data_IF_620041476002
#
_entry.id   IF_620041476002
#
_cell.length_a   1.000
_cell.length_b   1.000
_cell.length_c   1.000
_cell.angle_alpha   90.00
_cell.angle_beta   90.00
_cell.angle_gamma   90.00
#
_symmetry.space_group_name_H-M   'P 1'
#
loop_
_entity.id
_entity.type
_entity.pdbx_description
1 polymer ?
#
# COMPACT_ATOMS: atom_id res chain seq x y z
N UNK A 1 13.03 6.13 -48.46
CA UNK A 1 11.44 5.54 -48.23
C UNK A 1 11.12 5.19 -46.90
N UNK A 2 11.14 5.73 -45.63
CA UNK A 2 10.86 4.59 -44.70
C UNK A 2 9.62 5.00 -44.37
N UNK A 3 9.08 3.61 -44.46
CA UNK A 3 7.74 3.08 -43.66
C UNK A 3 7.81 2.15 -42.61
N UNK A 4 7.46 2.99 -41.27
CA UNK A 4 7.08 2.04 -40.23
C UNK A 4 7.00 2.72 -38.85
N UNK A 5 5.84 3.98 -38.76
CA UNK A 5 6.00 3.74 -37.14
C UNK A 5 4.30 3.88 -36.68
N UNK A 6 3.68 3.59 -37.23
CA UNK A 6 1.94 3.14 -37.06
C UNK A 6 1.97 2.46 -35.83
N UNK A 7 2.80 1.34 -35.28
CA UNK A 7 1.87 0.44 -34.13
C UNK A 7 3.08 0.89 -32.83
N UNK A 8 3.63 1.88 -32.83
CA UNK A 8 4.22 2.83 -31.65
C UNK A 8 2.93 3.74 -31.54
N UNK A 9 2.87 4.49 -32.10
CA UNK A 9 1.54 5.30 -31.77
C UNK A 9 -0.05 5.07 -31.18
N UNK A 10 -0.11 3.74 -32.12
CA UNK A 10 -1.07 3.11 -31.45
C UNK A 10 -1.54 2.68 -30.20
N UNK A 11 -0.16 2.08 -29.81
CA UNK A 11 -0.12 1.88 -27.99
C UNK A 11 -0.33 3.07 -27.59
N UNK A 12 0.04 3.73 -27.77
CA UNK A 12 -0.10 5.15 -26.49
C UNK A 12 -1.09 6.09 -26.37
N UNK A 13 -2.12 5.34 -27.89
CA UNK A 13 -3.61 6.12 -28.30
C UNK A 13 -4.43 4.81 -27.42
N UNK A 14 -3.84 3.76 -26.91
CA UNK A 14 -4.92 2.62 -26.51
C UNK A 14 -4.91 2.52 -24.57
N UNK A 15 -3.84 3.70 -24.46
CA UNK A 15 -3.40 3.86 -22.69
C UNK A 15 -4.40 4.66 -22.38
N UNK A 16 -5.37 5.85 -23.49
CA UNK A 16 -6.50 7.03 -22.97
C UNK A 16 -7.61 5.57 -23.26
N UNK A 17 -8.05 4.91 -23.96
CA UNK A 17 -9.22 4.05 -23.59
C UNK A 17 -9.90 2.82 -22.55
N UNK A 18 -8.83 3.53 -21.22
CA UNK A 18 -9.08 2.60 -20.05
C UNK A 18 -10.54 2.73 -19.78
N UNK A 19 -11.14 1.76 -20.30
CA UNK A 19 -13.04 1.61 -19.51
C UNK A 19 -13.12 2.04 -18.05
N UNK A 20 -14.22 2.93 -17.98
CA UNK A 20 -14.08 3.58 -16.83
C UNK A 20 -14.62 3.09 -15.54
N UNK A 21 -14.58 1.44 -15.74
CA UNK A 21 -14.79 0.30 -14.67
C UNK A 21 -13.54 -0.16 -14.29
N UNK A 22 -12.63 -0.04 -15.60
CA UNK A 22 -11.12 -0.32 -15.18
C UNK A 22 -10.64 1.10 -14.04
N UNK A 23 -10.46 2.14 -14.41
CA UNK A 23 -10.32 3.12 -13.94
C UNK A 23 -10.84 2.79 -12.28
N UNK A 24 -12.11 2.57 -12.17
CA UNK A 24 -12.93 2.56 -11.19
C UNK A 24 -12.18 1.62 -10.13
N UNK A 25 -11.72 0.34 -10.50
CA UNK A 25 -11.23 -0.56 -10.16
C UNK A 25 -10.03 -0.21 -9.70
N UNK A 26 -9.16 0.28 -10.79
CA UNK A 26 -7.58 0.57 -10.20
C UNK A 26 -7.61 1.41 -8.98
N UNK A 27 -8.81 2.39 -9.03
CA UNK A 27 -8.89 3.68 -7.91
C UNK A 27 -9.24 2.93 -6.41
N UNK A 28 -9.86 2.02 -6.23
CA UNK A 28 -10.55 0.64 -5.51
C UNK A 28 -9.17 -0.16 -4.58
N UNK A 29 -8.46 -0.74 -6.03
CA UNK A 29 -7.09 -1.31 -5.70
C UNK A 29 -6.36 -1.04 -5.16
N UNK A 30 -6.03 0.25 -5.55
CA UNK A 30 -5.42 1.36 -5.00
C UNK A 30 -5.37 1.68 -3.47
N UNK A 31 -6.77 2.36 -3.31
CA UNK A 31 -7.39 2.25 -2.18
C UNK A 31 -7.56 1.07 -0.89
N UNK A 32 -7.36 0.02 -1.24
CA UNK A 32 -7.57 -1.58 -0.78
C UNK A 32 -6.25 -1.70 -0.04
N UNK A 33 -5.32 -1.50 -1.14
CA UNK A 33 -3.94 -1.46 -1.53
C UNK A 33 -3.24 -0.64 -0.19
N UNK A 34 -4.08 0.42 0.24
CA UNK A 34 -3.68 1.31 0.96
C UNK A 34 -3.71 1.45 2.48
N UNK A 35 -3.53 0.71 3.70
CA UNK A 35 -4.37 0.08 4.81
C UNK A 35 -4.41 1.22 5.63
N UNK A 36 -3.67 2.71 5.35
CA UNK A 36 -3.28 3.47 6.24
C UNK A 36 -5.15 4.11 5.95
N UNK A 37 -5.37 4.23 5.34
CA UNK A 37 -6.73 4.75 5.44
C UNK A 37 -8.22 3.93 6.43
N UNK A 38 -7.82 2.99 5.70
CA UNK A 38 -8.57 1.79 6.44
C UNK A 38 -8.83 1.53 7.81
N UNK A 39 -6.92 1.51 7.92
CA UNK A 39 -6.72 1.31 10.04
C UNK A 39 -7.34 2.70 10.37
N UNK A 40 -6.86 3.88 10.11
CA UNK A 40 -7.44 5.15 9.84
C UNK A 40 -9.06 4.98 10.26
N UNK A 41 -10.17 4.32 9.67
CA UNK A 41 -11.24 4.47 9.94
C UNK A 41 -11.35 2.91 11.03
N UNK A 42 -10.82 2.32 10.80
CA UNK A 42 -11.41 1.15 12.32
C UNK A 42 -10.98 1.65 13.86
N UNK A 43 -9.57 2.58 13.69
CA UNK A 43 -9.43 3.01 14.80
C UNK A 43 -10.32 4.67 15.62
N UNK A 44 -10.65 5.04 14.23
CA UNK A 44 -11.28 6.26 14.96
C UNK A 44 -12.98 6.19 14.61
N UNK A 45 -13.69 5.13 13.93
CA UNK A 45 -14.94 5.09 13.98
C UNK A 45 -15.39 4.25 15.42
N UNK A 46 -14.55 3.55 16.41
CA UNK A 46 -15.51 3.02 17.44
C UNK A 46 -14.97 4.07 18.59
N UNK A 47 -14.23 4.70 18.01
CA UNK A 47 -13.77 6.24 19.59
C UNK A 47 -15.28 7.34 19.47
N UNK A 48 -15.77 7.27 18.34
CA UNK A 48 -16.96 8.06 18.26
C UNK A 48 -18.29 7.45 18.10
N UNK A 49 -18.74 6.26 18.72
CA UNK A 49 -19.90 5.67 18.47
C UNK A 49 -20.23 5.06 20.10
N UNK A 50 -20.65 6.23 20.70
CA UNK A 50 -21.11 5.35 22.11
C UNK A 50 -22.13 4.34 22.13
N UNK A 51 -21.43 2.76 22.94
CA UNK A 51 -22.22 2.27 23.13
C UNK A 51 -22.86 2.01 23.53
N UNK A 52 -24.04 2.88 24.13
CA UNK A 52 -25.50 2.71 24.84
C UNK A 52 -26.07 3.55 24.35
N UNK A 53 -26.54 3.77 23.22
CA UNK A 53 -27.20 4.66 22.54
C UNK A 53 -28.39 3.50 22.06
N UNK A 54 -29.79 3.59 21.82
CA UNK A 54 -30.71 2.80 20.39
C UNK A 54 -30.27 2.91 19.32
N UNK A 55 -29.64 3.87 18.92
CA UNK A 55 -29.36 3.82 17.43
C UNK A 55 -28.25 3.56 17.01
N UNK A 56 -27.41 2.86 17.58
CA UNK A 56 -25.54 2.50 16.99
C UNK A 56 -25.81 2.74 15.56
N UNK A 57 -26.34 2.11 15.14
CA UNK A 57 -26.34 1.42 13.81
C UNK A 57 -26.17 2.23 12.41
N UNK A 58 -26.97 3.17 12.91
CA UNK A 58 -27.81 4.92 12.17
C UNK A 58 -26.55 5.55 12.29
N UNK A 59 -25.74 5.57 13.43
CA UNK A 59 -24.96 6.80 13.79
C UNK A 59 -23.29 5.94 13.20
N UNK A 60 -23.35 4.81 13.21
CA UNK A 60 -21.99 4.26 12.67
C UNK A 60 -22.20 4.26 10.83
N UNK A 61 -23.19 4.12 10.27
CA UNK A 61 -23.53 4.60 8.98
C UNK A 61 -23.13 5.84 8.45
N UNK A 62 -24.02 6.91 9.32
CA UNK A 62 -23.57 8.03 9.08
C UNK A 62 -22.32 8.57 9.02
N UNK A 63 -21.69 8.44 10.43
CA UNK A 63 -20.42 8.69 10.58
C UNK A 63 -19.09 8.02 9.64
N UNK A 64 -19.67 6.65 9.30
CA UNK A 64 -18.64 5.95 8.25
C UNK A 64 -18.51 6.56 6.95
N UNK A 65 -19.91 7.02 6.51
CA UNK A 65 -20.35 7.87 5.19
C UNK A 65 -19.18 8.88 5.14
N UNK A 66 -19.36 9.72 6.17
CA UNK A 66 -18.62 11.04 6.53
C UNK A 66 -17.56 11.15 6.56
N UNK A 67 -16.70 10.14 6.81
CA UNK A 67 -15.23 9.79 6.97
C UNK A 67 -15.02 8.87 5.70
N UNK A 68 -15.65 8.20 4.67
CA UNK A 68 -15.56 7.92 3.29
C UNK A 68 -15.65 9.29 2.44
N UNK A 69 -16.34 9.77 2.37
CA UNK A 69 -16.74 11.11 1.85
C UNK A 69 -15.29 12.11 1.93
N UNK A 70 -15.04 12.12 3.19
CA UNK A 70 -13.74 12.97 3.46
C UNK A 70 -12.38 12.55 2.56
N UNK A 71 -12.43 11.25 3.05
CA UNK A 71 -11.35 10.87 2.21
C UNK A 71 -11.01 10.74 0.46
N UNK A 72 -12.30 10.42 0.23
CA UNK A 72 -12.84 10.49 -1.02
C UNK A 72 -12.59 11.86 -1.86
N UNK A 73 -13.23 12.82 -0.82
CA UNK A 73 -12.54 14.23 -1.28
C UNK A 73 -10.96 14.47 -1.43
N UNK A 74 -10.57 14.33 -0.08
CA UNK A 74 -9.14 14.29 0.12
C UNK A 74 -8.35 13.93 -1.41
N UNK A 75 -8.48 12.72 -1.01
CA UNK A 75 -8.27 11.70 -2.55
C UNK A 75 -8.19 12.63 -4.31
N UNK A 76 -9.47 13.06 -4.04
CA UNK A 76 -10.16 13.78 -5.34
C UNK A 76 -9.19 15.01 -5.46
N UNK A 77 -8.80 15.72 -4.25
CA UNK A 77 -8.19 17.01 -4.30
C UNK A 77 -6.62 16.75 -4.83
N UNK A 78 -5.90 15.88 -4.26
CA UNK A 78 -4.92 15.15 -4.07
C UNK A 78 -4.52 14.96 -6.28
N UNK A 79 -5.50 14.21 -6.50
CA UNK A 79 -5.61 13.67 -7.96
C UNK A 79 -6.02 14.60 -8.70
N UNK A 80 -7.02 15.56 -8.17
CA UNK A 80 -6.72 17.03 -9.41
C UNK A 80 -5.35 17.45 -9.75
N UNK A 81 -4.85 18.07 -8.29
CA UNK A 81 -3.40 18.63 -7.96
C UNK A 81 -1.94 17.99 -9.22
N UNK A 82 -2.25 16.73 -8.19
CA UNK A 82 -1.25 15.74 -9.61
C UNK A 82 -1.33 15.92 -10.95
N UNK A 83 -2.56 15.86 -11.63
CA UNK A 83 -2.52 15.70 -13.12
C UNK A 83 -2.52 17.49 -13.22
N UNK A 84 -2.61 18.27 -12.61
CA UNK A 84 -2.56 20.05 -13.10
C UNK A 84 -0.84 19.55 -13.01
N UNK A 85 -0.42 19.32 -12.03
CA UNK A 85 1.28 19.50 -11.67
C UNK A 85 1.68 18.26 -13.28
N UNK A 86 1.31 17.28 -13.05
CA UNK A 86 1.38 16.59 -14.19
C UNK A 86 1.49 17.07 -16.02
N UNK A 87 0.59 18.15 -15.92
CA UNK A 87 0.07 18.66 -17.34
C UNK A 87 0.98 20.16 -17.47
N UNK A 88 2.06 20.52 -16.21
CA UNK A 88 2.11 21.19 -16.47
C UNK A 88 3.66 20.87 -16.61
N UNK A 89 4.45 19.94 -15.97
CA UNK A 89 5.23 19.21 -16.36
C UNK A 89 5.72 18.32 -17.52
N UNK A 90 4.53 17.95 -18.25
CA UNK A 90 4.51 17.36 -19.65
C UNK A 90 5.18 18.54 -20.52
N UNK A 91 4.59 20.22 -20.24
CA UNK A 91 4.97 20.94 -21.40
C UNK A 91 7.07 21.27 -21.01
N UNK A 92 7.12 20.98 -20.48
CA UNK A 92 8.56 20.55 -20.01
C UNK A 92 9.44 19.33 -19.79
N UNK A 93 10.08 18.57 -21.06
CA UNK A 93 10.15 17.01 -21.18
C UNK A 93 11.68 16.75 -20.24
N UNK A 94 12.10 17.61 -19.63
CA UNK A 94 13.48 18.11 -18.88
C UNK A 94 13.27 17.63 -17.42
N UNK A 95 12.14 18.05 -16.99
CA UNK A 95 11.65 18.49 -15.82
C UNK A 95 10.99 17.23 -15.62
N UNK A 96 10.50 16.36 -16.06
CA UNK A 96 9.56 15.08 -16.44
C UNK A 96 10.69 13.51 -16.14
N UNK A 97 11.46 13.94 -16.61
CA UNK A 97 12.98 12.99 -17.21
C UNK A 97 13.55 12.98 -15.44
N UNK A 98 13.85 14.31 -15.21
CA UNK A 98 14.19 14.48 -13.46
C UNK A 98 14.07 13.99 -12.41
N UNK A 99 12.43 14.09 -12.46
CA UNK A 99 11.50 13.66 -11.30
C UNK A 99 11.47 12.12 -11.84
N UNK A 100 11.25 11.44 -12.86
CA UNK A 100 11.29 10.32 -12.81
C UNK A 100 13.06 9.54 -12.49
N UNK A 101 13.92 10.32 -12.69
CA UNK A 101 15.48 9.98 -11.96
C UNK A 101 15.23 10.00 -10.70
N UNK A 102 14.93 10.71 -10.09
CA UNK A 102 14.88 11.13 -8.53
C UNK A 102 14.14 10.12 -8.44
N UNK A 103 12.55 9.88 -8.37
CA UNK A 103 11.67 8.83 -7.42
C UNK A 103 12.71 7.25 -7.78
N UNK A 104 13.28 7.30 -9.54
CA UNK A 104 14.23 5.97 -8.77
C UNK A 104 15.17 5.28 -8.18
N UNK A 105 15.76 6.77 -8.46
CA UNK A 105 16.76 6.59 -7.64
C UNK A 105 16.41 6.55 -5.36
N UNK A 106 15.82 6.89 -5.43
CA UNK A 106 14.60 6.83 -3.90
C UNK A 106 14.53 5.46 -3.99
N UNK A 107 14.08 4.94 -5.24
CA UNK A 107 13.68 3.39 -4.88
C UNK A 107 14.47 2.40 -5.00
N UNK A 108 15.69 2.54 -5.64
CA UNK A 108 17.16 2.01 -5.41
C UNK A 108 17.68 2.22 -4.13
N UNK A 109 17.74 3.23 -3.64
CA UNK A 109 18.26 3.61 -2.26
C UNK A 109 17.40 3.02 -0.84
N UNK A 110 15.88 2.90 -1.05
CA UNK A 110 15.08 2.25 -0.35
C UNK A 110 15.21 0.52 -0.53
N UNK A 111 15.54 -0.04 -1.56
CA UNK A 111 15.85 -1.54 -2.09
C UNK A 111 16.77 -2.08 -1.43
N UNK A 112 18.08 -1.02 -1.61
CA UNK A 112 19.58 -1.38 -0.97
C UNK A 112 19.11 -1.33 0.74
N UNK A 113 18.74 -0.05 1.12
CA UNK A 113 18.31 -0.23 2.80
C UNK A 113 18.07 -1.35 2.88
N UNK A 114 16.63 -2.24 2.31
CA UNK A 114 15.72 -2.87 2.84
C UNK A 114 16.47 -4.08 2.79
N UNK A 115 17.51 -4.09 1.76
CA UNK A 115 18.37 -5.70 1.50
C UNK A 115 19.53 -5.67 2.38
N UNK A 116 19.76 -4.53 2.61
CA UNK A 116 21.22 -4.36 3.67
C UNK A 116 20.45 -4.84 5.16
N UNK A 117 19.03 -4.71 5.36
CA UNK A 117 18.71 -4.73 6.93
C UNK A 117 18.05 -6.08 6.91
N UNK A 118 17.68 -6.87 5.69
CA UNK A 118 17.13 -8.30 5.49
C UNK A 118 18.17 -8.93 5.32
N UNK A 119 19.73 -8.56 5.49
CA UNK A 119 20.84 -9.38 5.44
C UNK A 119 20.98 -9.77 6.91
N UNK A 120 20.88 -8.63 8.03
CA UNK A 120 20.49 -8.66 9.32
C UNK A 120 19.80 -10.10 10.38
N UNK A 121 18.49 -10.50 9.45
CA UNK A 121 17.87 -10.92 9.74
C UNK A 121 17.71 -12.42 9.74
N UNK A 122 18.68 -12.53 8.36
CA UNK A 122 19.78 -14.32 8.15
C UNK A 122 20.33 -14.40 8.78
N UNK A 123 21.61 -13.36 9.54
CA UNK A 123 22.33 -14.39 10.37
C UNK A 123 22.63 -14.17 11.62
N UNK A 124 21.30 -14.48 12.27
CA UNK A 124 20.69 -14.74 13.63
C UNK A 124 19.52 -15.57 14.04
N UNK A 125 19.51 -16.35 13.21
CA UNK A 125 18.04 -17.56 13.72
C UNK A 125 18.79 -19.06 13.62
N UNK A 126 19.95 -18.86 13.42
CA UNK A 126 20.31 -20.67 13.79
C UNK A 126 21.83 -21.08 15.19
N UNK A 127 21.26 -20.40 16.29
CA UNK A 127 21.21 -20.94 17.75
C UNK A 127 20.28 -22.01 18.24
N UNK A 128 20.43 -23.67 17.94
CA UNK A 128 19.55 -24.67 18.30
C UNK A 128 19.92 -24.53 20.09
N UNK A 129 19.17 -24.41 21.11
CA UNK A 129 18.86 -24.05 22.03
C UNK A 129 18.27 -25.64 22.91
N UNK A 130 19.86 -26.48 22.63
CA UNK A 130 19.43 -27.96 22.79
C UNK A 130 18.50 -27.89 24.47
N UNK A 131 18.08 -28.46 24.13
CA UNK A 131 17.32 -28.77 25.93
C UNK A 131 17.66 -30.08 26.30
N UNK A 132 18.04 -29.99 26.88
CA UNK A 132 18.53 -31.85 27.78
C UNK A 132 16.92 -31.83 28.64
N UNK A 133 16.04 -32.47 28.12
CA UNK A 133 15.25 -32.99 28.53
C UNK A 133 15.64 -34.26 29.30
N UNK A 134 16.33 -33.63 30.61
CA UNK A 134 15.60 -35.09 32.15
C UNK A 134 15.97 -36.23 31.79
N UNK A 135 17.43 -36.87 31.51
CA UNK A 135 17.23 -38.03 31.77
C UNK A 135 17.19 -38.76 33.12
N UNK A 136 16.95 -38.22 34.46
CA UNK A 136 16.55 -38.17 35.48
C UNK A 136 15.47 -38.78 36.04
N UNK A 137 14.72 -38.61 35.42
CA UNK A 137 13.37 -39.05 36.07
C UNK A 137 12.77 -40.52 35.64
N UNK A 138 13.68 -41.47 35.19
CA UNK A 138 13.13 -42.67 34.46
C UNK A 138 13.66 -43.79 34.64
N UNK A 139 14.55 -43.63 35.72
CA UNK A 139 15.80 -44.87 36.85
C UNK A 139 14.68 -45.08 38.24
N UNK A 140 14.13 -44.61 38.58
CA UNK A 140 13.58 -44.57 39.98
C UNK A 140 12.03 -45.15 39.81
N UNK A 141 11.67 -45.95 38.48
CA UNK A 141 10.68 -46.62 39.11
C UNK A 141 10.86 -48.28 38.63
N UNK A 142 12.02 -48.61 38.22
CA UNK A 142 12.42 -49.65 37.87
C UNK A 142 13.31 -51.09 39.16
N UNK A 143 13.12 -50.08 40.51
CA UNK A 143 13.94 -51.36 41.21
C UNK A 143 12.64 -51.67 42.41
N UNK A 144 11.88 -52.49 42.02
CA UNK A 144 11.29 -53.62 42.47
C UNK A 144 12.22 -54.99 42.31
#
# INVERSE_FOLDING_TARGET
>A
MIRSDGHVVDRAVSFWRVPLGALLLRGIMTNVTNPKVLLFYVAFLPQFVETSSPQKTAAFFVLGSVMVLLGFLNDSVVACCAAMVAHSLRRRSIVSRWLNRVIGATFVGMGIRLAAATRQTIDCREKPKRRSYNLAGIRSAQHN
#
